data_IF_300508723043
#
_entry.id   IF_300508723043
#
_cell.length_a   1.000
_cell.length_b   1.000
_cell.length_c   1.000
_cell.angle_alpha   90.00
_cell.angle_beta   90.00
_cell.angle_gamma   90.00
#
_symmetry.space_group_name_H-M   'P 1'
#
loop_
_entity.id
_entity.type
_entity.pdbx_description
1 polymer ?
#
# COMPACT_ATOMS: atom_id res chain seq x y z
N UNK A 1 47.08 -6.79 -14.82
CA UNK A 1 45.60 -7.84 -14.46
C UNK A 1 44.21 -7.75 -14.26
N UNK A 2 43.56 -7.41 -15.19
CA UNK A 2 42.22 -6.63 -14.29
C UNK A 2 41.45 -7.23 -13.48
N UNK A 3 41.20 -6.01 -12.04
CA UNK A 3 40.33 -6.35 -11.54
C UNK A 3 38.74 -7.22 -12.64
N UNK A 4 37.89 -7.63 -12.47
CA UNK A 4 37.02 -8.20 -12.79
C UNK A 4 35.77 -8.27 -12.20
N UNK A 5 36.45 -7.82 -10.44
CA UNK A 5 35.46 -8.55 -9.29
C UNK A 5 34.64 -7.17 -8.86
N UNK A 6 34.51 -6.17 -9.08
CA UNK A 6 33.83 -5.03 -8.38
C UNK A 6 32.26 -4.98 -8.71
N UNK A 7 31.38 -5.28 -9.62
CA UNK A 7 30.10 -5.16 -10.15
C UNK A 7 29.40 -6.74 -9.26
N UNK A 8 30.13 -7.98 -9.02
CA UNK A 8 29.48 -8.95 -8.74
C UNK A 8 29.41 -8.49 -7.25
N UNK A 9 30.10 -8.20 -6.72
CA UNK A 9 30.17 -7.77 -5.06
C UNK A 9 28.98 -7.40 -4.80
N UNK A 10 29.11 -5.66 -5.49
CA UNK A 10 27.71 -4.40 -5.48
C UNK A 10 26.55 -5.40 -5.52
N UNK A 11 26.42 -6.03 -6.42
CA UNK A 11 24.90 -6.44 -6.57
C UNK A 11 24.73 -7.72 -5.76
N UNK A 12 25.76 -8.39 -4.85
CA UNK A 12 25.26 -9.62 -3.83
C UNK A 12 25.36 -8.57 -2.45
N UNK A 13 25.95 -7.37 -2.37
CA UNK A 13 25.60 -6.93 -1.19
C UNK A 13 24.21 -5.80 -0.81
N UNK A 14 23.71 -5.21 -2.69
CA UNK A 14 22.41 -4.71 -3.01
C UNK A 14 21.43 -6.03 -2.75
N UNK A 15 21.50 -6.93 -2.93
CA UNK A 15 20.44 -8.18 -3.02
C UNK A 15 20.22 -8.24 -0.98
N UNK A 16 21.44 -8.56 -0.78
CA UNK A 16 21.44 -8.78 1.02
C UNK A 16 20.64 -7.76 1.53
N UNK A 17 21.37 -6.35 0.98
CA UNK A 17 20.52 -5.45 1.38
C UNK A 17 18.66 -5.00 1.41
N UNK A 18 18.23 -5.56 -0.23
CA UNK A 18 16.70 -5.58 -0.22
C UNK A 18 16.35 -6.68 0.46
N UNK A 19 17.09 -7.72 0.55
CA UNK A 19 16.31 -8.99 1.45
C UNK A 19 15.80 -8.74 2.85
N UNK A 20 17.06 -7.73 3.59
CA UNK A 20 17.13 -6.81 4.96
C UNK A 20 15.86 -6.12 4.87
N UNK A 21 15.43 -4.99 3.96
CA UNK A 21 14.60 -4.57 3.86
C UNK A 21 12.87 -4.88 3.95
N UNK A 22 13.15 -6.26 2.46
CA UNK A 22 11.33 -6.57 2.85
C UNK A 22 11.34 -7.98 4.18
N UNK A 23 12.32 -8.09 4.84
CA UNK A 23 12.04 -8.33 6.47
C UNK A 23 11.73 -7.04 7.29
N UNK A 24 12.24 -6.11 7.35
CA UNK A 24 11.92 -5.38 8.26
C UNK A 24 10.39 -4.89 8.19
N UNK A 25 9.90 -4.72 6.65
CA UNK A 25 8.51 -4.39 5.99
C UNK A 25 7.75 -5.27 6.31
N UNK A 26 7.80 -6.36 6.23
CA UNK A 26 7.27 -7.19 6.54
C UNK A 26 6.80 -7.76 8.39
N UNK A 27 7.80 -7.01 9.04
CA UNK A 27 7.42 -6.74 10.46
C UNK A 27 6.83 -5.44 10.78
N UNK A 28 6.81 -4.28 9.83
CA UNK A 28 6.06 -3.38 9.62
C UNK A 28 7.27 -2.07 10.48
N UNK A 29 8.46 -2.51 10.44
CA UNK A 29 9.25 -1.54 11.12
C UNK A 29 9.75 -0.48 9.44
N UNK A 30 8.82 0.47 8.95
CA UNK A 30 8.92 0.67 7.78
C UNK A 30 10.36 1.98 7.64
N UNK A 31 10.57 2.93 8.86
CA UNK A 31 11.93 3.27 8.47
C UNK A 31 13.30 2.45 8.33
N UNK A 32 13.53 1.17 9.08
CA UNK A 32 14.25 0.18 8.83
C UNK A 32 14.22 -0.11 7.36
N UNK A 33 13.31 -1.00 7.07
CA UNK A 33 12.43 -1.15 5.96
C UNK A 33 13.37 -0.24 4.47
N UNK A 34 12.55 1.45 4.72
CA UNK A 34 13.76 2.09 3.76
C UNK A 34 14.91 2.77 4.08
N UNK A 35 15.47 2.33 4.95
CA UNK A 35 16.85 2.53 4.92
C UNK A 35 17.67 1.45 4.29
N UNK A 36 17.24 0.00 4.74
CA UNK A 36 17.99 -0.81 3.62
C UNK A 36 17.61 -1.10 2.66
N UNK A 37 16.32 -0.33 2.04
CA UNK A 37 16.00 -0.41 0.65
C UNK A 37 16.86 0.93 -0.35
N UNK A 38 17.40 2.02 0.31
CA UNK A 38 17.97 2.87 -0.03
C UNK A 38 19.61 2.37 0.17
N UNK A 39 19.91 1.32 0.83
CA UNK A 39 21.42 1.02 0.74
C UNK A 39 21.68 -0.36 -0.31
N UNK A 40 20.11 -0.62 -0.07
CA UNK A 40 20.41 -1.75 -1.93
C UNK A 40 20.68 -1.16 -2.89
N UNK A 41 19.84 0.46 -3.18
CA UNK A 41 19.65 1.35 -4.35
C UNK A 41 20.68 1.69 -4.38
N UNK A 42 21.88 2.36 -3.53
CA UNK A 42 23.31 2.82 -3.81
C UNK A 42 24.05 1.87 -4.00
N UNK A 43 24.10 0.50 -3.49
CA UNK A 43 24.99 -0.31 -3.53
C UNK A 43 24.55 -0.91 -5.22
N UNK A 44 23.89 -0.88 -6.01
CA UNK A 44 23.58 -1.39 -7.11
C UNK A 44 21.91 -0.61 -7.42
N UNK A 45 22.07 0.40 -8.19
CA UNK A 45 20.77 1.07 -8.96
C UNK A 45 20.42 0.30 -10.40
N UNK A 46 20.75 -0.80 -10.62
CA UNK A 46 20.56 -1.35 -11.99
C UNK A 46 19.20 -2.26 -11.64
N UNK A 47 18.68 -3.35 -10.95
CA UNK A 47 17.83 -3.80 -10.79
C UNK A 47 16.81 -3.12 -10.09
N UNK A 48 15.50 -2.92 -11.38
CA UNK A 48 14.10 -2.83 -10.81
C UNK A 48 13.96 -2.53 -9.56
N UNK A 49 13.84 -4.01 -8.86
CA UNK A 49 12.96 -4.39 -7.44
C UNK A 49 13.28 -3.49 -6.84
N UNK A 50 14.93 -3.13 -6.84
CA UNK A 50 15.06 -2.31 -5.73
C UNK A 50 14.52 -1.05 -5.40
N UNK A 51 14.05 -0.43 -6.54
CA UNK A 51 13.66 0.84 -6.98
C UNK A 51 12.18 0.69 -6.41
N UNK A 52 11.42 -0.49 -6.99
CA UNK A 52 10.40 -0.78 -6.41
C UNK A 52 9.80 -0.98 -5.07
N UNK A 53 11.19 -1.44 -4.49
CA UNK A 53 10.67 -1.86 -2.98
C UNK A 53 11.29 -0.39 -2.45
N UNK A 54 11.69 0.17 -2.37
CA UNK A 54 11.67 1.62 -2.17
C UNK A 54 10.68 2.27 -1.88
N UNK A 55 10.17 2.14 -3.76
CA UNK A 55 8.69 2.90 -3.18
C UNK A 55 7.53 2.19 -2.57
N UNK A 56 7.24 1.06 -2.62
CA UNK A 56 6.70 0.23 -1.57
C UNK A 56 6.65 0.83 0.23
N UNK A 57 7.83 0.68 0.58
CA UNK A 57 8.36 1.37 2.00
C UNK A 57 7.69 2.61 1.97
N UNK A 58 7.95 3.64 1.23
CA UNK A 58 8.08 5.11 0.91
C UNK A 58 6.09 5.03 1.01
N UNK A 59 5.69 4.34 0.24
CA UNK A 59 4.11 4.13 0.20
C UNK A 59 3.25 3.36 1.52
N UNK A 60 4.05 2.42 1.97
CA UNK A 60 3.46 2.06 3.59
C UNK A 60 3.48 2.93 4.02
N UNK A 61 4.74 3.88 4.18
CA UNK A 61 5.10 4.90 5.27
C UNK A 61 4.24 5.99 5.32
N UNK A 62 3.41 5.88 4.36
CA UNK A 62 2.13 7.22 3.88
C UNK A 62 3.30 8.45 3.27
N UNK A 63 4.53 8.30 2.99
CA UNK A 63 5.32 9.28 1.91
C UNK A 63 5.13 8.84 0.74
N UNK A 64 4.34 9.58 0.13
CA UNK A 64 3.87 9.56 -1.03
C UNK A 64 4.60 10.22 -2.12
N UNK A 65 5.20 11.41 -1.95
CA UNK A 65 5.77 11.90 -3.19
C UNK A 65 7.25 11.20 -3.37
N UNK A 66 7.58 10.91 -2.12
CA UNK A 66 9.10 9.97 -2.26
C UNK A 66 8.83 8.49 -2.86
N UNK A 67 7.45 7.62 -2.71
CA UNK A 67 6.99 6.47 -3.58
C UNK A 67 7.31 7.54 -5.06
N UNK A 68 6.45 8.15 -5.52
CA UNK A 68 6.46 8.57 -6.17
C UNK A 68 8.01 9.00 -6.69
N UNK A 69 9.07 9.48 -6.34
CA UNK A 69 10.17 9.67 -7.06
C UNK A 69 11.00 8.74 -7.26
N UNK A 70 11.01 7.98 -6.42
CA UNK A 70 11.11 5.94 -6.56
C UNK A 70 11.24 5.59 -7.61
N UNK A 71 9.38 5.33 -7.71
CA UNK A 71 8.88 5.09 -9.34
C UNK A 71 9.49 5.64 -10.60
N UNK A 72 10.01 6.85 -10.52
CA UNK A 72 10.68 7.54 -11.70
C UNK A 72 11.75 6.71 -11.70
N UNK A 73 12.62 6.47 -10.75
CA UNK A 73 13.72 5.70 -10.52
C UNK A 73 13.78 4.38 -11.17
N UNK A 74 12.65 3.86 -10.31
CA UNK A 74 12.00 2.54 -11.49
C UNK A 74 11.81 2.18 -12.95
N UNK A 75 10.88 3.49 -13.33
CA UNK A 75 10.75 3.55 -14.70
C UNK A 75 12.19 4.05 -15.46
N UNK A 76 12.95 4.48 -15.23
CA UNK A 76 14.48 4.63 -15.88
C UNK A 76 14.87 3.14 -15.93
N UNK A 77 14.69 1.92 -14.66
CA UNK A 77 15.50 0.46 -15.10
C UNK A 77 14.65 -0.46 -15.60
N UNK A 78 13.37 -0.75 -15.07
CA UNK A 78 12.33 -1.26 -16.11
C UNK A 78 12.05 -1.45 -17.16
N UNK A 79 12.46 -2.63 -17.99
CA UNK A 79 12.45 -2.98 -19.49
C UNK A 79 10.96 -3.55 -19.81
N UNK A 80 10.32 -4.05 -18.92
CA UNK A 80 8.88 -4.55 -19.45
C UNK A 80 8.26 -3.50 -18.79
N UNK A 81 7.46 -2.61 -20.54
CA UNK A 81 6.86 -1.90 -21.03
C UNK A 81 5.64 -1.98 -20.47
N UNK A 82 4.84 -3.10 -20.55
CA UNK A 82 3.74 -3.36 -19.91
C UNK A 82 3.51 -3.07 -18.60
N UNK A 83 4.62 -3.32 -17.76
CA UNK A 83 4.55 -2.78 -16.36
C UNK A 83 5.08 -1.36 -15.85
N UNK A 84 5.66 -0.91 -16.75
CA UNK A 84 6.42 0.47 -16.57
C UNK A 84 5.53 1.37 -16.98
N UNK A 85 4.23 1.12 -18.30
CA UNK A 85 2.96 1.94 -18.70
C UNK A 85 1.93 2.11 -17.54
N UNK A 86 1.91 0.75 -16.81
CA UNK A 86 0.46 1.19 -15.54
C UNK A 86 1.29 2.11 -14.55
N UNK A 87 2.79 2.06 -14.24
CA UNK A 87 3.17 3.18 -13.46
C UNK A 87 3.37 5.29 -14.08
N UNK A 88 3.70 4.71 -15.48
CA UNK A 88 3.82 6.32 -16.01
C UNK A 88 2.42 6.94 -15.56
N UNK A 89 1.34 6.26 -15.81
CA UNK A 89 -0.45 6.62 -15.72
C UNK A 89 -0.28 7.41 -14.10
N UNK A 90 0.48 6.96 -13.21
CA UNK A 90 0.69 8.00 -11.91
C UNK A 90 1.37 9.05 -11.73
N UNK A 91 1.56 9.77 -12.85
CA UNK A 91 2.50 10.72 -13.12
C UNK A 91 2.00 11.87 -14.42
N UNK A 92 0.67 10.97 -14.92
CA UNK A 92 -0.50 11.77 -15.72
C UNK A 92 -1.34 12.69 -14.76
N UNK A 93 -1.96 14.28 -14.85
CA UNK A 93 -2.51 14.48 -14.72
C UNK A 93 -4.12 14.44 -15.21
N UNK A 94 -3.91 12.89 -15.08
CA UNK A 94 -5.31 12.17 -16.37
C UNK A 94 -6.00 11.65 -14.94
N UNK A 95 -7.16 11.59 -14.72
CA UNK A 95 -7.59 10.13 -13.59
C UNK A 95 -7.74 8.79 -14.05
N UNK A 96 -7.50 7.99 -13.46
CA UNK A 96 -7.27 6.16 -14.41
C UNK A 96 -8.74 5.86 -14.32
N UNK A 97 -9.26 4.94 -14.97
CA UNK A 97 -10.90 4.45 -14.84
C UNK A 97 -11.79 4.04 -13.68
N UNK A 98 -10.51 3.42 -12.75
CA UNK A 98 -10.71 3.10 -11.38
C UNK A 98 -11.25 4.06 -10.44
N UNK A 99 -10.22 5.28 -10.58
CA UNK A 99 -10.34 7.02 -9.65
C UNK A 99 -12.30 7.44 -10.18
N UNK A 100 -12.08 7.34 -11.81
CA UNK A 100 -13.06 7.67 -12.48
C UNK A 100 -14.04 7.72 -11.45
N UNK A 101 -14.26 6.03 -11.88
CA UNK A 101 -15.56 5.20 -11.44
C UNK A 101 -15.19 5.47 -9.74
N UNK A 102 -14.52 5.68 -9.21
CA UNK A 102 -14.64 5.40 -7.79
C UNK A 102 -15.06 7.13 -7.01
N UNK A 103 -14.58 8.30 -7.89
CA UNK A 103 -15.10 9.49 -7.19
C UNK A 103 -16.37 9.54 -7.74
N UNK A 104 -16.80 9.45 -8.84
CA UNK A 104 -18.54 9.45 -9.44
C UNK A 104 -19.16 8.65 -8.30
N UNK A 105 -19.10 7.71 -7.73
CA UNK A 105 -19.40 6.50 -6.62
C UNK A 105 -19.51 6.93 -5.76
N UNK A 106 -18.25 7.15 -4.89
CA UNK A 106 -18.45 8.14 -3.65
C UNK A 106 -19.31 8.84 -3.47
N UNK A 107 -19.10 10.31 -4.47
CA UNK A 107 -20.15 11.48 -4.64
C UNK A 107 -21.56 11.20 -4.72
N UNK A 108 -21.89 10.04 -5.42
CA UNK A 108 -23.49 9.62 -5.29
C UNK A 108 -23.89 9.20 -4.26
N UNK A 109 -22.52 8.15 -3.36
CA UNK A 109 -23.17 7.89 -1.94
C UNK A 109 -23.03 9.10 -0.95
N UNK A 110 -22.66 10.18 -1.32
CA UNK A 110 -22.89 11.34 -0.63
C UNK A 110 -21.73 11.51 0.48
N UNK A 111 -20.15 10.87 0.43
CA UNK A 111 -19.54 10.56 1.19
C UNK A 111 -18.43 12.35 1.47
N UNK A 112 -18.05 11.93 2.80
CA UNK A 112 -17.33 13.53 2.59
C UNK A 112 -15.92 13.08 2.31
N UNK A 113 -15.56 14.59 1.73
CA UNK A 113 -14.20 14.65 0.64
C UNK A 113 -13.23 14.33 1.30
N UNK A 114 -13.15 14.12 2.88
CA UNK A 114 -11.73 13.30 3.10
C UNK A 114 -11.85 11.94 3.60
N UNK A 115 -13.27 10.97 3.26
CA UNK A 115 -13.21 9.99 3.14
C UNK A 115 -12.49 9.43 1.49
N UNK A 116 -13.54 10.51 0.42
CA UNK A 116 -12.65 10.30 -0.55
C UNK A 116 -11.67 10.23 -0.99
N UNK A 117 -10.79 11.73 -0.06
CA UNK A 117 -9.47 11.42 -0.53
C UNK A 117 -8.60 10.00 -0.15
N UNK A 118 -8.78 9.80 1.49
CA UNK A 118 -8.06 8.13 1.58
C UNK A 118 -8.78 7.11 1.01
N UNK A 119 -9.91 7.29 -0.05
CA UNK A 119 -9.90 6.28 -0.50
C UNK A 119 -8.90 6.50 -2.31
N UNK A 120 -8.73 7.28 -2.81
CA UNK A 120 -8.04 7.59 -3.64
C UNK A 120 -6.57 7.17 -3.31
N UNK A 121 -6.42 7.46 -1.63
CA UNK A 121 -5.17 7.35 -1.05
C UNK A 121 -4.65 5.90 -1.21
N UNK A 122 -5.38 5.32 -0.59
CA UNK A 122 -5.71 3.37 -0.59
C UNK A 122 -5.34 3.12 -2.01
N UNK A 123 -6.28 3.41 -3.27
CA UNK A 123 -6.06 2.92 -4.69
C UNK A 123 -4.99 3.30 -5.21
N UNK A 124 -3.55 4.30 -4.31
CA UNK A 124 -2.24 4.25 -4.91
C UNK A 124 -1.39 3.70 -4.12
N UNK A 125 -1.72 3.75 -2.57
CA UNK A 125 -0.78 2.64 -2.11
C UNK A 125 -1.38 1.63 -2.40
N UNK A 126 -2.33 0.95 -2.72
CA UNK A 126 -2.18 -0.50 -3.18
C UNK A 126 -1.88 -0.62 -4.34
N UNK A 127 -1.82 0.10 -5.46
CA UNK A 127 -1.14 0.47 -6.91
C UNK A 127 0.51 0.06 -6.60
N UNK A 128 1.26 0.69 -5.45
CA UNK A 128 2.46 0.69 -5.40
C UNK A 128 2.88 -0.34 -5.04
N UNK A 129 2.21 -1.24 -4.00
CA UNK A 129 2.33 -2.22 -3.10
C UNK A 129 2.36 -3.65 -3.55
N UNK A 130 1.58 -3.50 -4.85
CA UNK A 130 1.29 -4.39 -5.47
C UNK A 130 2.55 -5.02 -6.46
N UNK A 131 3.31 -3.64 -6.50
CA UNK A 131 4.54 -3.87 -7.11
C UNK A 131 4.38 -4.48 -8.86
N UNK A 132 5.24 -5.65 -8.89
CA UNK A 132 5.40 -5.68 -10.31
C UNK A 132 4.31 -6.97 -10.96
N UNK A 133 3.34 -7.20 -9.71
CA UNK A 133 2.47 -8.33 -10.48
C UNK A 133 1.27 -7.62 -11.30
N UNK A 134 0.68 -8.70 -12.36
CA UNK A 134 0.00 -8.20 -13.31
C UNK A 134 -1.37 -7.44 -12.10
N UNK A 135 -2.10 -6.23 -13.14
CA UNK A 135 -3.30 -5.50 -12.43
C UNK A 135 -3.94 -5.13 -14.16
N UNK A 136 -5.00 -5.71 -14.19
CA UNK A 136 -5.94 -5.79 -15.18
C UNK A 136 -7.39 -4.84 -14.62
N UNK A 137 -7.16 -3.52 -15.61
CA UNK A 137 -7.78 -2.49 -14.94
C UNK A 137 -9.68 -2.43 -16.22
N UNK A 138 -10.18 -3.28 -16.65
CA UNK A 138 -10.80 -3.56 -17.81
C UNK A 138 -12.22 -3.75 -16.96
N UNK A 139 -12.54 -3.69 -15.94
CA UNK A 139 -13.77 -3.66 -15.17
C UNK A 139 -13.85 -2.43 -13.80
N UNK A 140 -13.30 -0.88 -14.31
CA UNK A 140 -13.23 -0.12 -13.24
C UNK A 140 -13.88 -0.11 -12.29
N UNK A 141 -15.30 -0.34 -12.41
CA UNK A 141 -16.38 -0.38 -11.16
C UNK A 141 -16.34 -1.54 -10.12
N UNK A 142 -15.58 -2.64 -10.66
CA UNK A 142 -15.44 -3.82 -9.60
C UNK A 142 -14.38 -3.41 -8.60
N UNK A 143 -13.60 -2.45 -9.16
CA UNK A 143 -12.05 -2.12 -8.16
C UNK A 143 -12.55 -1.23 -7.64
N UNK A 144 -13.36 -0.21 -7.80
CA UNK A 144 -13.89 1.10 -7.22
C UNK A 144 -15.54 0.70 -6.14
N UNK A 145 -15.79 -0.67 -6.58
CA UNK A 145 -17.08 -1.63 -5.21
C UNK A 145 -15.86 -1.82 -4.64
N UNK A 146 -14.94 -2.46 -4.98
CA UNK A 146 -14.18 -3.01 -3.94
C UNK A 146 -13.61 -2.21 -2.72
N UNK A 147 -12.93 -1.46 -3.13
CA UNK A 147 -12.43 -0.37 -2.46
C UNK A 147 -13.21 0.88 -1.91
N UNK A 148 -14.36 1.15 -2.11
CA UNK A 148 -15.82 1.84 -1.28
C UNK A 148 -15.83 0.81 -0.01
N UNK A 149 -16.07 -0.61 -0.54
CA UNK A 149 -16.24 -1.37 0.32
C UNK A 149 -15.16 -1.66 1.95
N UNK A 150 -13.77 -1.20 1.34
CA UNK A 150 -12.78 -1.16 2.20
C UNK A 150 -12.47 -0.10 2.47
N UNK A 151 -13.04 1.32 2.51
CA UNK A 151 -12.72 2.44 3.32
C UNK A 151 -14.03 2.34 4.31
N UNK A 152 -15.20 1.72 3.57
CA UNK A 152 -16.32 1.81 4.58
C UNK A 152 -15.91 0.80 6.12
N UNK A 153 -15.50 -0.47 5.37
CA UNK A 153 -15.28 -1.00 6.72
C UNK A 153 -13.70 -0.74 7.32
N UNK A 154 -12.83 0.11 6.79
CA UNK A 154 -11.83 0.17 7.74
C UNK A 154 -12.81 1.67 8.87
N UNK A 155 -13.36 2.76 8.35
CA UNK A 155 -13.87 3.20 8.59
C UNK A 155 -15.63 3.03 9.73
N UNK A 156 -15.74 1.89 9.68
CA UNK A 156 -16.59 1.34 10.70
C UNK A 156 -18.36 1.84 10.02
N UNK A 157 -18.51 2.24 8.79
CA UNK A 157 -19.16 2.54 8.67
C UNK A 157 -20.44 1.54 7.92
N UNK A 158 -22.14 1.48 8.09
CA UNK A 158 -22.89 0.74 8.29
C UNK A 158 -23.34 0.61 6.57
N UNK A 159 -22.86 -0.46 6.09
CA UNK A 159 -23.50 -0.67 4.36
C UNK A 159 -23.43 -2.35 4.42
N UNK A 160 -24.34 -2.67 4.21
CA UNK A 160 -24.21 -4.44 3.51
C UNK A 160 -23.47 -4.10 2.08
N UNK A 161 -23.06 -5.31 1.64
CA UNK A 161 -22.23 -5.58 0.69
C UNK A 161 -23.21 -5.49 -0.46
N UNK A 162 -24.33 -6.13 -0.46
CA UNK A 162 -25.33 -5.73 -1.46
C UNK A 162 -25.80 -4.47 -1.58
N UNK A 163 -24.96 -3.04 -0.80
CA UNK A 163 -25.85 -2.16 -1.34
C UNK A 163 -24.64 -1.62 -2.22
N UNK A 164 -23.24 -1.94 -1.87
CA UNK A 164 -21.98 -1.26 -2.76
C UNK A 164 -22.36 -2.27 -3.96
N UNK A 165 -22.67 -3.37 -3.98
CA UNK A 165 -22.65 -4.38 -5.23
C UNK A 165 -24.05 -3.88 -6.36
N UNK A 166 -24.89 -3.20 -5.63
CA UNK A 166 -26.30 -2.56 -6.66
C UNK A 166 -25.72 -1.13 -6.92
N UNK A 167 -25.04 -0.49 -6.05
CA UNK A 167 -24.53 0.53 -6.28
C UNK A 167 -23.73 0.83 -7.45
N UNK A 168 -22.55 -0.19 -7.65
CA UNK A 168 -21.53 -0.28 -8.60
C UNK A 168 -21.96 -1.37 -10.05
N UNK A 169 -22.85 -1.71 -9.57
CA UNK A 169 -23.87 -2.79 -10.99
C UNK A 169 -23.00 -4.04 -10.95
N UNK A 170 -22.35 -4.74 -9.70
CA UNK A 170 -21.31 -5.49 -9.59
C UNK A 170 -21.74 -6.82 -9.10
N UNK A 171 -21.13 -7.93 -9.50
CA UNK A 171 -21.75 -9.23 -8.43
C UNK A 171 -20.70 -9.33 -7.73
N UNK A 172 -21.48 -10.39 -6.52
CA UNK A 172 -20.93 -10.28 -5.15
C UNK A 172 -19.66 -10.90 -5.04
N UNK A 173 -19.44 -12.01 -6.28
CA UNK A 173 -18.39 -12.89 -6.36
C UNK A 173 -16.65 -11.79 -6.81
N UNK A 174 -17.60 -11.28 -7.74
CA UNK A 174 -16.36 -9.80 -8.40
C UNK A 174 -15.97 -9.35 -7.59
N UNK A 175 -16.88 -8.47 -6.24
CA UNK A 175 -16.35 -7.88 -5.54
C UNK A 175 -15.41 -8.37 -4.45
N UNK A 176 -15.79 -9.73 -3.98
CA UNK A 176 -15.27 -10.10 -2.74
C UNK A 176 -13.64 -10.70 -3.42
N UNK A 177 -13.46 -11.27 -4.97
CA UNK A 177 -12.29 -11.28 -5.30
C UNK A 177 -11.44 -9.90 -5.29
N UNK A 178 -12.34 -8.86 -5.65
CA UNK A 178 -11.24 -7.91 -5.74
C UNK A 178 -10.81 -6.85 -3.78
N UNK A 179 -12.02 -7.19 -3.15
CA UNK A 179 -12.09 -7.06 -2.03
C UNK A 179 -10.48 -7.27 -1.00
N UNK A 180 -10.75 -8.83 -0.92
CA UNK A 180 -9.86 -9.78 -0.97
C UNK A 180 -8.34 -9.48 -1.21
N UNK A 181 -8.17 -9.17 -2.25
CA UNK A 181 -6.63 -8.81 -3.26
C UNK A 181 -6.61 -7.67 -2.39
N UNK A 182 -7.31 -6.51 -2.27
CA UNK A 182 -6.85 -5.17 -1.75
C UNK A 182 -6.52 -5.21 -0.50
N UNK A 183 -7.46 -6.20 0.69
CA UNK A 183 -7.43 -6.20 2.29
C UNK A 183 -5.92 -7.05 2.14
N UNK A 184 -5.48 -8.15 1.76
CA UNK A 184 -4.34 -8.81 1.50
C UNK A 184 -3.11 -7.80 0.96
N UNK A 185 -3.47 -7.12 0.48
CA UNK A 185 -1.66 -6.18 0.06
C UNK A 185 -1.80 -5.68 0.48
N UNK A 186 -2.81 -4.67 1.50
CA UNK A 186 -2.75 -3.41 1.82
C UNK A 186 -2.42 -3.67 3.72
N UNK A 187 -2.66 -5.37 3.89
CA UNK A 187 -2.78 -5.49 5.28
C UNK A 187 -3.53 -4.94 5.97
N UNK A 188 -4.78 -4.61 5.55
CA UNK A 188 -5.75 -3.51 6.10
C UNK A 188 -6.83 -4.05 7.23
N UNK A 189 -7.05 -3.28 8.15
CA UNK A 189 -7.54 -3.62 9.37
C UNK A 189 -8.90 -2.62 9.62
N UNK A 190 -9.94 -2.83 10.28
CA UNK A 190 -10.72 -1.87 10.35
C UNK A 190 -10.15 -0.97 11.76
N UNK A 191 -10.36 0.33 11.59
CA UNK A 191 -9.27 1.33 12.56
C UNK A 191 -8.28 1.71 11.86
N UNK A 192 -7.57 0.80 10.66
CA UNK A 192 -6.79 1.18 9.85
C UNK A 192 -6.02 2.96 9.79
N UNK A 193 -4.97 3.20 10.81
CA UNK A 193 -4.70 4.96 10.88
C UNK A 193 -4.39 5.37 9.57
N UNK A 194 -4.04 4.71 8.74
CA UNK A 194 -3.57 5.09 7.17
C UNK A 194 -5.04 5.73 6.66
N UNK A 195 -6.39 5.49 7.11
CA UNK A 195 -7.16 5.67 5.85
C UNK A 195 -8.42 5.82 6.70
N UNK A 196 -8.81 5.78 8.31
CA UNK A 196 -9.68 6.12 9.40
C UNK A 196 -9.48 7.62 9.02
N UNK A 197 -11.15 8.03 9.52
CA UNK A 197 -11.36 9.55 9.53
C UNK A 197 -12.19 10.50 10.51
N UNK A 198 -12.43 9.22 11.27
CA UNK A 198 -13.12 9.47 12.02
C UNK A 198 -12.41 9.74 13.91
N UNK A 199 -12.30 10.59 14.56
CA UNK A 199 -12.35 11.45 15.77
C UNK A 199 -11.71 10.42 16.65
N UNK A 200 -12.46 9.85 16.57
CA UNK A 200 -11.59 8.82 17.87
C UNK A 200 -11.51 7.33 17.45
N UNK A 201 -10.44 7.13 16.82
CA UNK A 201 -10.18 5.66 16.63
C UNK A 201 -10.54 4.87 17.63
N UNK A 202 -10.99 3.45 16.96
CA UNK A 202 -11.19 2.56 18.03
C UNK A 202 -10.02 1.40 18.46
N UNK A 203 -9.20 1.41 17.45
CA UNK A 203 -7.90 0.93 17.61
C UNK A 203 -7.29 1.67 19.29
N UNK A 204 -7.23 3.39 19.22
CA UNK A 204 -6.77 4.08 20.73
C UNK A 204 -6.64 3.20 21.38
N UNK A 205 -7.88 3.06 22.25
CA UNK A 205 -8.73 2.05 23.06
C UNK A 205 -7.91 0.25 23.56
N UNK A 206 -7.96 0.33 22.67
CA UNK A 206 -6.93 -1.12 22.38
C UNK A 206 -5.82 -0.74 22.34
N UNK A 207 -5.03 -0.07 22.07
CA UNK A 207 -3.66 0.42 22.44
C UNK A 207 -3.54 0.76 24.29
N UNK A 208 -4.15 1.29 24.61
CA UNK A 208 -4.16 1.75 25.75
C UNK A 208 -4.54 0.59 26.71
N UNK A 209 -5.19 -0.49 26.29
CA UNK A 209 -5.85 -1.51 27.14
C UNK A 209 -4.32 -2.57 27.03
N UNK A 210 -3.52 -2.66 25.80
CA UNK A 210 -2.21 -3.07 25.35
C UNK A 210 -1.69 -2.80 25.98
N UNK A 211 -1.20 -1.21 26.48
CA UNK A 211 -0.01 -1.30 27.64
C UNK A 211 -0.79 -1.22 28.61
N UNK A 212 -1.74 -1.00 29.40
CA UNK A 212 -2.54 -1.36 30.98
C UNK A 212 -2.14 -2.35 31.13
N UNK A 213 -2.23 -3.56 30.54
CA UNK A 213 -1.69 -5.21 29.97
C UNK A 213 -0.47 -5.50 30.60
N UNK A 214 0.58 -4.76 29.85
CA UNK A 214 1.52 -4.74 29.75
C UNK A 214 2.79 -4.36 31.45
N UNK A 215 2.15 -3.08 31.51
CA UNK A 215 2.45 -2.36 32.72
C UNK A 215 1.66 -3.40 34.41
N UNK A 216 0.61 -4.38 34.12
CA UNK A 216 0.17 -4.82 34.96
C UNK A 216 1.22 -6.18 34.70
N UNK A 217 1.33 -7.16 33.78
CA UNK A 217 2.26 -7.90 33.92
C UNK A 217 4.05 -7.41 34.11
N UNK A 218 4.58 -6.58 34.03
CA UNK A 218 6.16 -6.36 34.86
C UNK A 218 5.65 -6.20 36.30
N UNK A 219 4.46 -5.78 36.88
CA UNK A 219 4.41 -5.90 38.11
C UNK A 219 4.21 -6.67 38.65
N UNK A 220 3.40 -7.57 37.84
CA UNK A 220 3.60 -9.52 38.66
C UNK A 220 4.92 -9.84 38.39
N UNK A 221 5.63 -10.10 37.57
CA UNK A 221 7.07 -10.34 37.29
C UNK A 221 8.34 -9.52 38.10
N UNK A 222 7.99 -8.40 38.19
CA UNK A 222 9.05 -7.43 39.22
C UNK A 222 8.75 -7.46 40.73
N UNK A 223 7.93 -8.48 40.91
CA UNK A 223 7.55 -8.72 42.28
C UNK A 223 7.45 -9.65 42.76
N UNK A 224 8.56 -10.45 42.45
CA UNK A 224 8.71 -11.64 42.30
C UNK A 224 9.99 -12.08 42.98
#
# INVERSE_FOLDING_TARGET
MGSKKPASAQRKKASQYNETGLRHLAAWELEEAIIAFADAVAADDTDPDYHMNLARGYARSGRFDQAIEALGSYLHVEEDEQIAGRFEQLFSSALDPVEESLIAGLRELKCPMQLIGKTIQMWLEFRITLGRQPLKLSRPEVWSAALTFAIFKVNMLETSRQEIEAHYGVTERALKEKYDIIIKTLDLMPGDYRYFVGDENPLDKLVDAAHELDEIYKQFHNGS
#
